data_IF_048542222311
#
_entry.id   IF_048542222311
#
_cell.length_a   1.000
_cell.length_b   1.000
_cell.length_c   1.000
_cell.angle_alpha   90.00
_cell.angle_beta   90.00
_cell.angle_gamma   90.00
#
_symmetry.space_group_name_H-M   'P 1'
#
loop_
_entity.id
_entity.type
_entity.pdbx_description
1 polymer ?
#
# COMPACT_ATOMS: atom_id res chain seq x y z
N UNK A 1 22.17 6.25 -64.69
CA UNK A 1 21.91 7.28 -64.14
C UNK A 1 20.53 6.29 -63.10
N UNK A 2 21.31 7.02 -62.15
CA UNK A 2 20.67 6.33 -60.56
C UNK A 2 19.15 7.50 -60.19
N UNK A 3 18.91 6.79 -60.09
CA UNK A 3 17.73 7.55 -58.81
C UNK A 3 17.20 6.69 -57.53
N UNK A 4 17.90 6.85 -56.98
CA UNK A 4 17.23 6.51 -55.34
C UNK A 4 15.95 7.29 -55.24
N UNK A 5 15.21 6.75 -54.34
CA UNK A 5 13.81 7.19 -53.12
C UNK A 5 13.85 6.86 -51.77
N UNK A 6 15.00 7.58 -50.76
CA UNK A 6 14.76 7.11 -50.04
C UNK A 6 13.13 7.41 -48.56
N UNK A 7 12.83 6.69 -47.92
CA UNK A 7 12.48 6.98 -46.64
C UNK A 7 10.91 7.76 -46.78
N UNK A 8 10.49 6.76 -45.62
CA UNK A 8 9.08 7.09 -45.09
C UNK A 8 8.41 6.29 -43.83
N UNK A 9 8.91 5.50 -43.20
CA UNK A 9 8.49 5.18 -42.18
C UNK A 9 8.44 6.33 -41.24
N UNK A 10 6.77 6.83 -40.55
CA UNK A 10 6.47 7.36 -39.51
C UNK A 10 5.80 6.23 -38.36
N UNK A 11 7.04 5.52 -37.84
CA UNK A 11 6.33 4.94 -37.03
C UNK A 11 6.12 6.28 -35.81
N UNK A 12 4.96 5.78 -34.85
CA UNK A 12 4.98 6.77 -34.08
C UNK A 12 5.86 7.06 -32.27
N UNK A 13 6.47 7.33 -32.10
CA UNK A 13 7.17 7.42 -31.02
C UNK A 13 6.12 7.18 -29.39
N UNK A 14 5.86 6.09 -29.28
CA UNK A 14 5.29 5.44 -27.84
C UNK A 14 6.53 6.77 -26.73
N UNK A 15 6.41 7.43 -26.30
CA UNK A 15 6.80 8.30 -25.12
C UNK A 15 7.01 7.49 -23.89
N UNK A 16 8.53 6.59 -23.68
CA UNK A 16 8.93 5.95 -22.42
C UNK A 16 9.02 6.59 -21.24
N UNK A 17 7.97 7.21 -20.50
CA UNK A 17 7.89 8.22 -19.27
C UNK A 17 8.96 7.18 -18.20
N UNK A 18 9.34 7.57 -17.03
CA UNK A 18 9.66 6.73 -15.90
C UNK A 18 8.52 6.68 -14.98
N UNK A 19 8.11 5.39 -14.58
CA UNK A 19 6.63 5.68 -13.55
C UNK A 19 7.43 5.83 -12.31
N UNK A 20 8.62 5.48 -12.25
CA UNK A 20 10.06 5.23 -10.67
C UNK A 20 10.56 6.30 -11.12
N UNK A 21 10.86 7.21 -10.11
CA UNK A 21 11.56 8.25 -9.90
C UNK A 21 12.95 7.29 -9.63
N UNK A 22 13.93 8.26 -10.85
CA UNK A 22 15.44 7.93 -10.99
C UNK A 22 16.40 8.32 -10.02
N UNK A 23 16.50 8.13 -8.56
CA UNK A 23 17.82 9.11 -7.95
C UNK A 23 18.93 8.71 -8.14
N UNK A 24 19.64 9.03 -9.27
CA UNK A 24 20.90 8.86 -10.04
C UNK A 24 21.84 10.18 -9.40
N UNK A 25 22.45 9.55 -8.52
CA UNK A 25 23.83 10.28 -7.88
C UNK A 25 24.66 11.05 -8.79
N UNK A 26 24.88 12.27 -9.12
CA UNK A 26 25.93 13.37 -9.06
C UNK A 26 26.02 14.33 -8.10
N UNK A 27 26.52 14.87 -7.79
CA UNK A 27 27.31 16.27 -6.69
C UNK A 27 25.93 16.86 -6.97
N UNK A 28 26.12 18.28 -5.54
CA UNK A 28 25.74 19.28 -5.60
C UNK A 28 24.34 19.97 -6.31
N UNK A 29 23.06 20.47 -5.12
CA UNK A 29 22.15 21.19 -5.47
C UNK A 29 21.32 21.01 -6.83
N UNK A 30 20.70 19.37 -7.07
CA UNK A 30 19.64 19.73 -7.75
C UNK A 30 18.27 18.80 -6.84
N UNK A 31 17.55 20.05 -6.87
CA UNK A 31 15.87 19.48 -5.99
C UNK A 31 15.26 19.23 -7.16
N UNK A 32 15.67 17.75 -7.69
CA UNK A 32 14.42 17.26 -8.41
C UNK A 32 13.66 16.16 -7.62
N UNK A 33 12.87 17.08 -7.42
CA UNK A 33 11.41 16.26 -6.19
C UNK A 33 10.63 15.86 -7.48
N UNK A 34 10.96 14.02 -7.39
CA UNK A 34 10.22 13.37 -7.88
C UNK A 34 9.07 13.64 -8.13
N UNK A 35 8.42 14.04 -9.53
CA UNK A 35 6.71 13.95 -9.84
C UNK A 35 6.16 12.54 -8.51
N UNK A 36 5.08 12.95 -8.31
CA UNK A 36 4.30 11.63 -7.68
C UNK A 36 3.32 11.54 -8.34
N UNK A 37 3.47 9.98 -8.60
CA UNK A 37 1.93 9.72 -9.62
C UNK A 37 1.48 8.36 -8.58
N UNK A 38 -0.35 8.62 -9.03
CA UNK A 38 -1.01 7.35 -8.85
C UNK A 38 -0.97 6.31 -9.88
N UNK A 39 -0.76 5.53 -9.38
CA UNK A 39 -0.73 3.65 -10.15
C UNK A 39 -1.93 3.25 -9.16
N UNK A 40 -2.98 2.54 -10.51
CA UNK A 40 -3.78 1.71 -10.26
C UNK A 40 -4.31 0.60 -10.68
N UNK A 41 -4.70 -0.27 -10.19
CA UNK A 41 -5.29 -1.77 -10.70
C UNK A 41 -6.51 -1.04 -10.88
N UNK A 42 -7.34 -1.76 -11.75
CA UNK A 42 -8.79 -1.70 -11.92
C UNK A 42 -9.04 -2.67 -13.06
N UNK A 43 -10.66 -2.98 -13.17
CA UNK A 43 -10.76 -3.51 -13.99
C UNK A 43 -11.83 -2.99 -14.98
N UNK A 44 -11.70 -2.89 -15.92
CA UNK A 44 -13.03 -2.10 -17.27
C UNK A 44 -13.86 -2.61 -17.05
N UNK A 45 -14.80 -2.35 -18.14
CA UNK A 45 -16.70 -2.61 -18.07
C UNK A 45 -16.56 -3.72 -18.75
N UNK A 46 -15.30 -4.18 -19.36
CA UNK A 46 -15.17 -5.68 -20.18
C UNK A 46 -15.07 -6.95 -19.33
N UNK A 47 -14.59 -6.49 -18.14
CA UNK A 47 -13.93 -7.17 -17.16
C UNK A 47 -12.52 -7.58 -17.12
N UNK A 48 -11.77 -7.17 -18.04
CA UNK A 48 -10.05 -6.87 -18.32
C UNK A 48 -9.50 -6.47 -17.29
N UNK A 49 -8.40 -6.75 -16.44
CA UNK A 49 -8.00 -5.94 -15.44
C UNK A 49 -6.44 -5.26 -16.06
N UNK A 50 -6.15 -4.01 -15.76
CA UNK A 50 -5.07 -2.97 -16.36
C UNK A 50 -4.61 -2.34 -14.94
N UNK A 51 -3.39 -1.94 -15.02
CA UNK A 51 -2.42 -1.00 -14.34
C UNK A 51 -2.66 0.33 -15.33
N UNK A 52 -2.83 1.45 -14.39
CA UNK A 52 -3.09 2.47 -15.26
C UNK A 52 -2.06 3.43 -14.05
N UNK A 53 -2.20 5.01 -14.93
CA UNK A 53 -2.07 6.26 -13.93
C UNK A 53 -2.99 7.09 -13.92
N UNK A 54 -2.91 7.88 -12.97
CA UNK A 54 -4.19 8.39 -12.45
C UNK A 54 -3.86 9.93 -12.40
N UNK A 55 -4.00 11.00 -13.36
CA UNK A 55 -3.75 11.91 -13.50
C UNK A 55 -5.68 12.71 -13.47
N UNK A 56 -6.34 13.74 -12.42
CA UNK A 56 -7.17 14.22 -12.21
C UNK A 56 -8.31 13.14 -11.79
N UNK A 57 -8.92 13.10 -12.46
CA UNK A 57 -10.34 11.76 -12.34
C UNK A 57 -10.14 10.88 -13.80
N UNK A 58 -8.97 10.86 -14.31
CA UNK A 58 -8.72 10.23 -15.36
C UNK A 58 -7.75 9.19 -15.28
N UNK A 59 -7.73 7.52 -15.38
CA UNK A 59 -6.85 6.75 -15.55
C UNK A 59 -6.33 6.68 -16.58
N UNK A 60 -5.21 6.72 -17.40
CA UNK A 60 -4.63 6.30 -18.33
C UNK A 60 -4.07 5.13 -18.50
N UNK A 61 -4.47 4.03 -19.43
CA UNK A 61 -3.94 2.48 -18.79
C UNK A 61 -2.34 2.60 -19.59
N UNK A 62 -2.12 1.54 -19.23
CA UNK A 62 -0.67 1.24 -19.01
C UNK A 62 -0.54 -0.48 -19.88
N UNK A 63 0.07 -0.58 -20.76
CA UNK A 63 0.27 -2.25 -21.07
C UNK A 63 1.38 -2.88 -20.23
N UNK A 64 1.39 -2.38 -19.51
CA UNK A 64 2.46 -3.30 -18.59
C UNK A 64 1.85 -3.78 -17.09
N UNK A 65 2.60 -4.71 -16.84
CA UNK A 65 2.06 -5.61 -15.58
C UNK A 65 3.10 -5.33 -14.05
N UNK A 66 2.87 -4.68 -13.40
CA UNK A 66 3.32 -4.39 -12.31
C UNK A 66 4.75 -4.73 -12.20
N UNK A 67 5.27 -5.93 -12.10
CA UNK A 67 7.05 -6.10 -12.73
C UNK A 67 7.67 -5.06 -13.31
N UNK A 68 6.90 -5.07 -14.22
CA UNK A 68 7.79 -3.36 -15.65
C UNK A 68 7.95 -2.59 -15.15
N UNK A 69 5.89 -2.04 -14.22
CA UNK A 69 5.74 -0.80 -13.94
C UNK A 69 7.13 -0.67 -12.90
N UNK A 70 6.98 -1.20 -11.54
CA UNK A 70 8.36 -1.47 -10.64
C UNK A 70 9.66 -1.01 -11.37
N UNK A 71 9.60 -1.97 -12.22
CA UNK A 71 11.03 -1.52 -13.03
C UNK A 71 11.31 -0.24 -13.70
N UNK A 72 10.76 0.67 -13.60
CA UNK A 72 10.65 2.01 -14.31
C UNK A 72 9.63 1.81 -15.48
N UNK A 73 9.24 0.54 -16.22
CA UNK A 73 8.59 0.82 -17.66
C UNK A 73 7.02 1.15 -17.47
N UNK A 74 6.73 2.72 -18.25
CA UNK A 74 5.25 2.91 -18.72
C UNK A 74 5.09 2.90 -20.00
N UNK A 75 4.31 2.06 -20.48
CA UNK A 75 4.15 2.19 -22.13
C UNK A 75 2.48 2.69 -21.79
N UNK A 76 2.03 3.71 -22.39
CA UNK A 76 0.89 3.70 -22.22
C UNK A 76 -0.05 3.73 -23.56
N UNK A 77 -0.92 2.83 -23.60
CA UNK A 77 -2.14 2.20 -24.64
C UNK A 77 -2.36 2.64 -25.34
N UNK A 78 -2.55 4.27 -24.97
CA UNK A 78 -3.75 5.98 -25.34
C UNK A 78 -5.15 5.45 -24.92
N UNK A 79 -5.57 4.32 -24.11
CA UNK A 79 -6.71 4.20 -23.96
C UNK A 79 -6.93 5.21 -22.30
N UNK A 80 -8.30 5.79 -22.58
CA UNK A 80 -8.03 6.83 -21.37
C UNK A 80 -9.64 5.80 -20.70
N UNK A 81 -9.89 5.88 -19.09
CA UNK A 81 -11.02 5.32 -18.47
C UNK A 81 -11.40 6.45 -17.71
N UNK A 82 -12.37 6.97 -17.35
CA UNK A 82 -13.26 7.84 -16.29
C UNK A 82 -12.88 7.09 -14.66
N UNK A 83 -12.20 7.58 -13.65
CA UNK A 83 -12.14 6.78 -12.42
C UNK A 83 -13.07 6.52 -11.92
N UNK A 84 -14.11 7.40 -12.46
CA UNK A 84 -15.63 6.92 -11.51
C UNK A 84 -16.30 5.63 -12.13
N UNK A 85 -15.79 4.91 -13.63
CA UNK A 85 -16.21 4.16 -14.51
C UNK A 85 -15.41 3.06 -14.20
N UNK A 86 -14.40 2.67 -13.85
CA UNK A 86 -13.50 2.13 -13.44
C UNK A 86 -14.00 1.64 -12.08
N UNK A 87 -13.71 -0.06 -11.52
CA UNK A 87 -13.47 -0.85 -10.90
C UNK A 87 -12.46 -1.12 -9.99
N UNK A 88 -12.32 -0.28 -9.33
CA UNK A 88 -11.08 0.16 -8.91
C UNK A 88 -10.64 -1.29 -7.62
N UNK A 89 -9.17 -1.81 -7.76
CA UNK A 89 -8.83 -3.54 -7.08
C UNK A 89 -7.73 -3.17 -6.41
N UNK A 90 -7.37 -3.97 -5.64
CA UNK A 90 -6.50 -3.94 -4.36
C UNK A 90 -5.17 -3.61 -5.62
N UNK A 91 -4.07 -2.74 -4.93
CA UNK A 91 -2.98 -2.26 -5.80
C UNK A 91 -1.66 -3.09 -6.61
N UNK A 92 -2.07 -4.29 -5.75
CA UNK A 92 -0.89 -5.17 -6.45
C UNK A 92 -1.90 -6.45 -5.84
N UNK A 93 -1.07 -7.67 -6.33
CA UNK A 93 -0.85 -8.94 -6.03
C UNK A 93 0.43 -9.74 -5.26
N UNK A 94 0.14 -9.16 -3.82
CA UNK A 94 1.47 -9.52 -3.68
C UNK A 94 1.85 -10.83 -2.99
N UNK A 95 2.87 -11.45 -2.97
CA UNK A 95 3.42 -12.56 -2.52
C UNK A 95 3.07 -12.61 -1.33
N UNK A 96 3.37 -11.85 -0.17
CA UNK A 96 3.39 -11.81 0.99
C UNK A 96 2.77 -10.39 1.19
N UNK A 97 2.20 -10.17 2.60
CA UNK A 97 1.46 -9.30 3.17
C UNK A 97 2.40 -9.39 5.20
N UNK A 98 3.43 -8.40 5.06
CA UNK A 98 4.08 -8.23 6.01
C UNK A 98 3.50 -7.31 7.45
N UNK A 99 3.16 -7.50 8.49
CA UNK A 99 2.57 -6.45 9.07
C UNK A 99 3.76 -6.56 10.19
N UNK A 100 3.55 -5.27 11.42
CA UNK A 100 4.72 -4.99 12.05
C UNK A 100 4.32 -4.24 13.27
N UNK A 101 3.68 -5.09 14.06
CA UNK A 101 2.62 -5.02 15.44
C UNK A 101 3.48 -3.33 16.81
N UNK A 102 2.64 -3.07 17.00
CA UNK A 102 3.63 -1.88 18.44
C UNK A 102 4.50 -1.13 17.49
N UNK A 103 4.49 -0.78 16.56
CA UNK A 103 5.28 0.63 16.09
C UNK A 103 5.04 1.67 16.76
N UNK A 104 3.72 2.41 16.85
CA UNK A 104 3.41 3.44 17.52
C UNK A 104 3.65 2.63 19.17
N UNK A 105 3.62 3.62 19.93
CA UNK A 105 4.00 3.31 21.65
C UNK A 105 2.44 3.61 22.16
N UNK A 106 1.57 4.97 21.60
CA UNK A 106 0.38 5.01 22.58
C UNK A 106 -0.51 3.47 21.50
N UNK A 107 -0.37 3.30 20.55
CA UNK A 107 -1.24 1.68 19.97
C UNK A 107 -0.73 0.50 21.30
N UNK A 108 0.40 0.34 21.19
CA UNK A 108 1.23 -0.55 22.03
C UNK A 108 0.38 -0.55 23.74
N UNK A 109 0.66 0.59 24.04
CA UNK A 109 -0.50 0.75 25.43
C UNK A 109 -1.86 0.05 25.34
N UNK A 110 -2.38 1.06 24.48
CA UNK A 110 -4.08 0.72 24.60
C UNK A 110 -4.31 -0.86 24.30
N UNK A 111 -3.82 -1.70 23.69
CA UNK A 111 -3.52 -2.86 22.89
C UNK A 111 -3.32 -3.98 24.09
N UNK A 112 -2.18 -3.69 25.25
CA UNK A 112 -2.03 -4.21 25.89
C UNK A 112 -1.04 -4.59 25.71
N UNK A 113 0.14 -4.24 24.79
CA UNK A 113 2.03 -4.62 24.15
C UNK A 113 2.65 -4.21 24.71
N UNK A 114 4.04 -3.93 24.28
CA UNK A 114 5.26 -3.31 24.87
C UNK A 114 5.25 -2.57 23.49
N UNK A 115 5.62 -1.15 24.14
CA UNK A 115 5.68 -0.12 23.45
C UNK A 115 7.45 -0.26 23.58
N UNK A 116 7.91 1.05 22.56
CA UNK A 116 9.18 1.10 22.16
C UNK A 116 10.01 0.05 21.62
N UNK A 117 9.39 -1.27 21.07
CA UNK A 117 10.33 -2.21 20.65
C UNK A 117 11.17 -2.29 20.04
N UNK A 118 12.92 -2.58 20.38
CA UNK A 118 14.41 -2.76 20.03
C UNK A 118 14.02 -3.28 18.88
N UNK A 119 13.68 -4.56 18.92
CA UNK A 119 13.49 -5.64 18.08
C UNK A 119 11.60 -5.72 17.12
N UNK A 120 11.51 -4.92 16.30
CA UNK A 120 10.03 -5.43 15.17
C UNK A 120 9.66 -7.04 15.77
N UNK A 121 8.24 -6.49 16.23
CA UNK A 121 6.65 -7.40 16.08
C UNK A 121 6.83 -7.90 14.89
N UNK A 122 7.11 -8.65 14.12
CA UNK A 122 6.63 -9.33 12.35
C UNK A 122 5.39 -10.13 13.07
N UNK A 123 4.65 -10.16 11.94
CA UNK A 123 3.57 -11.28 11.62
C UNK A 123 2.90 -10.99 10.15
N UNK A 124 2.41 -12.12 9.30
CA UNK A 124 1.99 -12.29 8.22
C UNK A 124 0.24 -12.42 8.07
N UNK A 125 -0.05 -11.74 7.42
CA UNK A 125 -1.66 -11.79 6.97
C UNK A 125 -1.56 -12.43 5.41
N UNK A 126 -2.77 -13.06 5.37
CA UNK A 126 -2.57 -14.05 4.34
C UNK A 126 -3.45 -13.50 2.87
N UNK A 127 -2.92 -13.32 1.92
CA UNK A 127 -3.98 -12.97 0.91
C UNK A 127 -5.20 -12.89 0.86
N UNK A 128 -5.86 -13.91 1.28
CA UNK A 128 -7.07 -13.89 0.90
C UNK A 128 -7.85 -13.11 1.96
N UNK A 129 -7.19 -12.34 2.69
CA UNK A 129 -7.48 -11.37 3.58
C UNK A 129 -7.74 -9.66 2.80
N UNK A 130 -7.01 -9.63 1.91
CA UNK A 130 -7.01 -8.43 0.72
C UNK A 130 -8.51 -8.64 0.00
N UNK A 131 -8.69 -7.14 0.00
CA UNK A 131 -9.73 -6.75 -0.40
C UNK A 131 -9.97 -5.33 -0.99
N UNK A 132 -10.50 -4.65 -1.77
CA UNK A 132 -9.99 -3.42 -2.47
C UNK A 132 -11.20 -2.02 -1.52
N UNK A 133 -10.46 -1.19 -1.92
CA UNK A 133 -11.59 0.22 -1.46
C UNK A 133 -13.11 -0.27 -1.84
N UNK A 134 -14.36 0.54 -1.41
CA UNK A 134 -15.13 0.40 -0.91
C UNK A 134 -16.08 -1.66 -1.43
N UNK A 135 -15.34 -2.27 -1.13
CA UNK A 135 -15.35 -3.68 -0.52
C UNK A 135 -16.21 -3.70 0.73
N UNK A 136 -16.40 -5.14 1.28
CA UNK A 136 -16.91 -5.28 2.42
C UNK A 136 -16.31 -6.30 3.18
N UNK A 137 -15.80 -5.43 4.57
CA UNK A 137 -15.59 -6.11 5.62
C UNK A 137 -16.60 -6.89 6.45
N UNK A 138 -16.00 -8.70 6.20
CA UNK A 138 -17.08 -9.44 6.81
C UNK A 138 -17.22 -9.84 8.77
N UNK A 139 -17.79 -9.58 9.03
CA UNK A 139 -17.48 -9.72 10.44
C UNK A 139 -17.55 -11.33 10.69
N UNK A 140 -16.46 -12.17 11.56
CA UNK A 140 -16.85 -13.49 11.87
C UNK A 140 -18.28 -14.05 12.66
N UNK A 141 -19.04 -15.26 12.87
CA UNK A 141 -19.86 -15.22 13.46
C UNK A 141 -19.36 -15.13 14.95
N UNK A 142 -20.26 -14.63 15.73
CA UNK A 142 -19.91 -13.96 16.80
C UNK A 142 -19.19 -15.71 18.08
N UNK A 143 -19.44 -16.72 17.61
CA UNK A 143 -18.49 -18.03 18.42
C UNK A 143 -17.22 -18.48 17.85
N UNK A 144 -16.95 -17.65 17.03
CA UNK A 144 -15.38 -17.31 16.53
C UNK A 144 -14.59 -16.05 17.39
N UNK A 145 -15.51 -14.98 17.02
CA UNK A 145 -14.83 -13.76 17.45
C UNK A 145 -15.92 -13.12 18.27
N UNK A 146 -15.76 -12.05 18.93
CA UNK A 146 -17.11 -10.49 19.11
C UNK A 146 -16.21 -9.43 19.27
N UNK A 147 -14.70 -9.33 19.12
CA UNK A 147 -14.25 -7.66 19.09
C UNK A 147 -13.40 -7.56 18.15
N UNK A 148 -14.22 -7.22 16.60
CA UNK A 148 -13.32 -6.84 15.12
C UNK A 148 -13.08 -5.32 15.61
N UNK A 149 -12.02 -4.64 15.70
CA UNK A 149 -11.41 -3.55 15.43
C UNK A 149 -10.74 -3.08 14.56
N UNK A 150 -10.92 -2.19 13.84
CA UNK A 150 -9.96 -1.32 12.96
C UNK A 150 -8.54 -1.04 13.53
N UNK A 151 -7.57 -0.76 12.45
CA UNK A 151 -6.38 -0.52 12.46
C UNK A 151 -5.43 0.35 11.05
N UNK A 152 -6.38 1.90 10.70
CA UNK A 152 -5.70 2.31 10.08
C UNK A 152 -4.31 2.65 10.07
N UNK A 153 -3.52 2.16 8.81
CA UNK A 153 -1.89 2.69 8.50
C UNK A 153 -1.69 2.66 7.45
N UNK A 154 -0.60 2.75 7.37
CA UNK A 154 0.56 3.59 6.01
C UNK A 154 0.96 1.99 5.78
N UNK A 155 0.53 1.59 4.05
CA UNK A 155 1.45 0.44 3.69
C UNK A 155 2.69 0.98 2.69
N UNK A 156 3.61 0.14 2.77
CA UNK A 156 4.45 0.29 1.42
C UNK A 156 4.49 -0.66 0.55
N UNK A 157 4.75 -0.55 -0.93
CA UNK A 157 4.75 -1.50 -1.87
C UNK A 157 6.33 -1.65 -2.31
N UNK A 158 6.44 -3.12 -1.76
CA UNK A 158 8.08 -3.46 -2.82
C UNK A 158 7.85 -3.31 -3.92
N UNK A 159 9.49 -2.36 -4.63
CA UNK A 159 9.34 -2.46 -6.49
C UNK A 159 10.90 -3.37 -6.71
N UNK A 160 11.49 -3.40 -6.00
CA UNK A 160 13.01 -4.43 -6.38
C UNK A 160 13.34 -5.11 -5.56
N UNK A 161 13.35 -7.04 -5.58
CA UNK A 161 13.45 -7.85 -4.91
C UNK A 161 15.12 -7.84 -4.50
N UNK A 162 15.09 -7.85 -3.10
CA UNK A 162 16.20 -7.89 -2.16
C UNK A 162 16.50 -8.53 -0.80
N UNK A 163 17.70 -8.95 -0.34
CA UNK A 163 17.73 -9.53 0.99
C UNK A 163 19.05 -9.04 1.18
N UNK A 164 19.19 -8.76 2.51
CA UNK A 164 20.63 -8.09 3.27
C UNK A 164 20.18 -6.38 3.39
N UNK A 165 19.04 -5.77 2.48
CA UNK A 165 19.32 -4.54 2.18
C UNK A 165 19.98 -3.67 3.14
N UNK A 166 20.68 -2.87 2.93
CA UNK A 166 21.33 -2.15 4.03
C UNK A 166 20.56 -0.79 4.28
N UNK A 167 20.28 -0.43 5.45
CA UNK A 167 19.12 0.61 5.62
C UNK A 167 19.46 1.87 4.87
N UNK A 168 20.60 2.06 4.62
CA UNK A 168 20.31 3.38 3.76
C UNK A 168 20.11 3.20 2.41
N UNK A 169 20.03 1.92 2.14
CA UNK A 169 19.39 1.60 0.36
C UNK A 169 17.75 1.34 0.64
N UNK A 170 17.13 1.14 1.81
CA UNK A 170 16.08 0.56 2.24
C UNK A 170 14.94 1.25 1.35
N UNK A 171 14.70 2.45 1.00
CA UNK A 171 13.31 3.15 0.83
C UNK A 171 13.95 3.15 -1.03
N UNK A 172 15.05 2.98 -1.81
CA UNK A 172 15.19 2.68 -3.17
C UNK A 172 14.42 1.23 -3.79
N UNK A 173 14.45 0.10 -2.58
CA UNK A 173 13.94 -0.86 -2.86
C UNK A 173 11.95 -0.61 -2.80
N UNK A 174 11.92 0.33 -2.36
CA UNK A 174 10.23 0.80 -1.99
C UNK A 174 9.77 1.32 -3.68
N UNK A 175 8.70 0.58 -3.82
CA UNK A 175 7.79 1.20 -5.48
C UNK A 175 6.90 2.40 -5.05
N UNK A 176 6.84 2.29 -4.00
CA UNK A 176 5.44 3.35 -3.26
C UNK A 176 4.74 2.95 -2.57
N UNK A 177 3.63 3.87 -1.84
CA UNK A 177 2.98 3.96 -0.46
C UNK A 177 1.45 3.64 -0.90
N UNK A 178 0.59 2.64 -0.02
CA UNK A 178 -0.64 3.06 -0.30
C UNK A 178 -1.53 2.85 1.04
N UNK A 179 -2.93 3.01 1.58
CA UNK A 179 -3.56 2.90 2.45
C UNK A 179 -3.65 1.57 2.67
N UNK A 180 -3.53 1.16 3.91
CA UNK A 180 -4.06 -0.70 4.97
C UNK A 180 -4.55 -0.23 6.10
N UNK A 181 -5.96 -1.22 6.32
CA UNK A 181 -6.58 -1.16 7.41
C UNK A 181 -6.14 -2.75 8.05
N UNK A 182 -5.60 -2.62 9.09
CA UNK A 182 -4.75 -3.84 9.75
C UNK A 182 -6.24 -4.88 10.57
N UNK A 183 -7.22 -5.11 10.09
CA UNK A 183 -8.45 -5.40 10.68
C UNK A 183 -8.56 -6.75 11.58
N UNK A 184 -8.18 -6.41 13.08
CA UNK A 184 -8.02 -7.35 13.86
C UNK A 184 -9.16 -7.93 14.97
N UNK A 185 -9.57 -9.45 14.80
CA UNK A 185 -10.46 -9.88 16.10
C UNK A 185 -9.62 -9.16 16.97
N UNK A 186 -9.49 -8.64 17.83
CA UNK A 186 -8.99 -8.16 18.73
C UNK A 186 -8.97 -9.41 20.61
N UNK A 187 -9.98 -10.04 20.97
CA UNK A 187 -10.27 -10.91 21.50
C UNK A 187 -9.39 -12.35 21.17
N UNK A 188 -8.93 -12.84 20.15
CA UNK A 188 -7.96 -13.79 19.80
C UNK A 188 -6.72 -13.43 20.09
N UNK A 189 -6.38 -12.27 19.51
CA UNK A 189 -4.93 -11.53 19.75
C UNK A 189 -4.59 -11.59 21.06
N UNK A 190 -5.40 -11.50 22.11
CA UNK A 190 -5.04 -11.55 23.36
C UNK A 190 -5.02 -13.01 24.10
N UNK A 191 -5.51 -13.75 23.44
CA UNK A 191 -5.50 -15.61 23.93
C UNK A 191 -4.82 -16.60 22.70
N UNK A 192 -4.14 -15.91 21.28
CA UNK A 192 -3.74 -16.71 20.71
C UNK A 192 -2.53 -16.06 21.09
N UNK A 193 -0.74 -17.14 20.98
CA UNK A 193 0.35 -16.79 21.05
C UNK A 193 0.81 -16.18 19.56
N UNK A 194 -0.08 -16.21 18.68
CA UNK A 194 0.28 -15.64 17.17
C UNK A 194 -1.02 -14.68 16.55
N UNK A 195 -0.56 -14.04 16.02
CA UNK A 195 -1.68 -13.26 14.91
C UNK A 195 -2.43 -13.34 14.24
N UNK A 196 -1.69 -14.45 13.74
CA UNK A 196 -2.73 -15.23 12.25
C UNK A 196 -3.55 -15.02 12.60
N UNK A 197 -4.31 -16.04 13.21
CA UNK A 197 -5.86 -15.93 13.47
C UNK A 197 -6.56 -14.87 13.71
N UNK A 198 -6.28 -14.04 14.48
CA UNK A 198 -7.06 -12.42 14.77
C UNK A 198 -6.67 -11.65 13.49
N UNK A 199 -5.99 -11.68 12.50
CA UNK A 199 -5.59 -10.75 11.99
C UNK A 199 -6.08 -11.46 10.22
N UNK A 200 -6.42 -12.89 10.07
CA UNK A 200 -6.29 -12.99 8.98
C UNK A 200 -7.35 -13.95 8.31
N UNK A 201 -8.58 -13.74 8.89
CA UNK A 201 -9.90 -14.00 8.51
C UNK A 201 -9.75 -13.61 7.01
N UNK A 202 -10.75 -14.07 6.35
CA UNK A 202 -10.79 -13.26 4.73
C UNK A 202 -11.53 -12.27 5.13
N UNK A 203 -10.72 -10.85 4.36
CA UNK A 203 -11.31 -8.92 3.89
C UNK A 203 -10.72 -8.75 5.13
N UNK A 204 -10.09 -9.48 6.12
CA UNK A 204 -9.15 -8.10 7.06
C UNK A 204 -7.87 -7.31 6.64
N UNK A 205 -8.06 -7.42 5.78
CA UNK A 205 -6.77 -6.39 5.15
C UNK A 205 -7.19 -5.56 4.14
N UNK A 206 -7.72 -4.64 4.19
CA UNK A 206 -8.55 -3.91 3.36
C UNK A 206 -7.29 -3.10 2.63
N UNK A 207 -6.82 -2.90 1.49
CA UNK A 207 -5.73 -1.98 1.20
C UNK A 207 -5.79 -1.14 -0.38
N UNK A 208 -5.05 -0.14 -0.91
CA UNK A 208 -5.60 0.63 -1.78
C UNK A 208 -5.89 2.11 -1.26
N UNK A 209 -6.36 3.35 -2.28
CA UNK A 209 -6.89 2.23 -3.57
C UNK A 209 -6.55 2.50 -4.23
N UNK A 210 -5.06 3.12 -4.57
CA UNK A 210 -4.00 2.92 -5.33
C UNK A 210 -2.43 2.75 -4.85
N UNK A 211 -1.62 3.04 -5.33
CA UNK A 211 -0.13 3.77 -4.95
C UNK A 211 0.33 4.59 -5.25
N UNK A 212 1.24 5.42 -4.18
CA UNK A 212 1.47 6.39 -4.61
C UNK A 212 2.80 6.64 -4.33
N UNK A 213 3.70 6.84 -5.83
CA UNK A 213 5.47 6.76 -5.73
C UNK A 213 5.63 8.37 -5.73
N UNK A 214 6.86 8.40 -5.55
CA UNK A 214 7.77 10.03 -5.16
C UNK A 214 7.11 10.36 -4.36
N UNK A 215 6.82 10.31 -2.76
CA UNK A 215 6.80 10.90 -1.41
C UNK A 215 7.47 10.32 -0.29
N UNK A 216 7.72 11.27 0.23
CA UNK A 216 8.39 11.11 1.44
C UNK A 216 7.53 10.27 2.67
N UNK A 217 7.82 9.25 2.70
CA UNK A 217 7.00 8.31 4.05
C UNK A 217 7.21 9.23 5.31
N UNK A 218 8.24 9.99 5.65
CA UNK A 218 8.27 9.87 7.40
C UNK A 218 7.60 10.83 8.25
N UNK A 219 6.74 11.71 7.71
CA UNK A 219 6.03 12.39 7.97
C UNK A 219 4.32 12.66 7.60
N UNK A 220 3.81 11.76 7.45
CA UNK A 220 2.28 11.36 6.75
C UNK A 220 1.36 11.73 8.10
N UNK A 221 0.58 12.33 7.87
CA UNK A 221 -0.69 12.26 8.73
C UNK A 221 -1.85 10.94 8.37
N UNK A 222 -2.35 10.07 9.44
CA UNK A 222 -2.85 9.05 9.25
C UNK A 222 -4.26 9.14 9.80
N UNK A 223 -5.43 9.27 9.19
CA UNK A 223 -6.32 9.64 10.26
C UNK A 223 -7.47 8.56 9.82
N UNK A 224 -7.91 7.62 10.59
CA UNK A 224 -9.07 6.69 10.26
C UNK A 224 -10.71 7.31 11.33
N UNK A 225 -11.59 7.49 10.61
CA UNK A 225 -12.90 7.67 10.69
C UNK A 225 -14.08 6.51 10.73
N UNK A 226 -14.62 6.39 11.78
CA UNK A 226 -15.96 5.56 11.89
C UNK A 226 -17.17 5.86 11.55
N UNK A 227 -17.89 5.96 11.21
CA UNK A 227 -19.42 6.36 10.32
C UNK A 227 -19.00 7.77 10.47
N UNK A 228 -18.15 8.57 9.95
CA UNK A 228 -17.92 10.03 9.75
C UNK A 228 -17.18 10.65 10.99
N UNK A 229 -16.69 9.82 12.21
CA UNK A 229 -16.15 9.85 13.35
C UNK A 229 -14.78 9.46 13.44
N UNK A 230 -13.53 10.41 13.48
CA UNK A 230 -12.36 10.59 13.65
C UNK A 230 -12.47 10.07 14.74
N UNK A 231 -11.68 8.64 14.57
CA UNK A 231 -11.35 7.39 16.31
C UNK A 231 -9.56 7.51 15.98
N UNK A 232 -9.11 7.29 15.28
CA UNK A 232 -7.73 7.78 15.21
C UNK A 232 -7.10 8.65 14.47
N UNK A 233 -6.05 9.70 15.02
CA UNK A 233 -5.66 10.65 14.45
C UNK A 233 -3.42 10.37 14.84
N UNK A 234 -3.25 10.64 13.80
CA UNK A 234 -1.91 9.94 14.23
C UNK A 234 -0.94 10.28 12.83
N UNK A 235 0.60 9.98 12.95
CA UNK A 235 1.40 10.36 11.90
C UNK A 235 2.48 9.82 11.98
N UNK A 236 3.12 9.74 10.79
CA UNK A 236 4.02 8.28 10.64
C UNK A 236 5.66 9.17 11.66
N UNK A 237 5.85 10.01 11.43
CA UNK A 237 6.88 10.29 12.46
C UNK A 237 6.69 9.94 13.81
N UNK A 238 5.66 9.21 14.52
CA UNK A 238 4.97 8.94 15.72
C UNK A 238 6.12 7.50 15.93
N UNK A 239 6.21 6.91 14.62
CA UNK A 239 6.73 5.72 14.48
C UNK A 239 8.16 5.21 15.57
N UNK A 240 8.00 4.48 16.75
CA UNK A 240 9.57 3.94 17.48
C UNK A 240 10.42 3.63 16.69
N UNK A 241 10.01 2.64 15.46
CA UNK A 241 11.25 2.24 14.47
C UNK A 241 10.71 3.04 13.27
N UNK A 242 12.38 3.16 12.49
CA UNK A 242 11.86 3.74 10.82
C UNK A 242 11.66 3.05 10.05
N UNK A 243 11.32 3.44 8.77
CA UNK A 243 10.96 2.39 7.90
C UNK A 243 12.08 2.05 6.70
N UNK A 244 13.14 2.64 6.79
CA UNK A 244 14.48 2.18 6.41
C UNK A 244 14.84 0.80 7.24
N UNK A 245 14.72 1.03 8.47
CA UNK A 245 15.31 0.11 9.93
C UNK A 245 14.28 -0.97 9.39
N UNK A 246 12.68 -0.88 9.40
CA UNK A 246 11.85 -2.16 9.25
C UNK A 246 12.00 -2.92 7.88
N UNK A 247 12.57 -2.14 7.20
CA UNK A 247 13.08 -3.12 5.64
C UNK A 247 13.99 -3.67 5.38
N UNK A 248 15.20 -2.85 6.04
CA UNK A 248 16.16 -3.51 6.45
C UNK A 248 16.30 -5.11 7.20
N UNK A 249 15.32 -4.68 8.15
CA UNK A 249 15.51 -5.95 9.10
C UNK A 249 14.55 -6.96 8.94
N UNK A 250 13.67 -7.21 8.32
CA UNK A 250 12.77 -7.82 7.70
C UNK A 250 13.49 -8.42 6.28
N UNK A 251 14.15 -7.72 5.62
CA UNK A 251 14.83 -8.53 4.03
C UNK A 251 16.06 -8.75 4.70
N UNK A 252 16.55 -9.06 5.68
CA UNK A 252 17.95 -10.03 6.52
C UNK A 252 17.02 -11.67 7.09
N UNK A 253 15.23 -11.58 7.22
CA UNK A 253 14.76 -12.87 7.47
C UNK A 253 14.55 -13.76 6.15
N UNK A 254 13.77 -12.84 5.39
CA UNK A 254 13.15 -13.02 3.74
C UNK A 254 13.22 -12.45 3.16
N UNK A 255 13.96 -12.56 1.49
CA UNK A 255 13.72 -12.00 0.61
C UNK A 255 12.18 -11.05 0.08
N UNK A 256 12.78 -9.84 0.40
CA UNK A 256 11.40 -9.49 -0.28
C UNK A 256 11.22 -9.36 -1.87
N UNK A 257 9.86 -9.20 -2.16
CA UNK A 257 9.84 -9.36 -3.56
C UNK A 257 9.14 -8.46 -4.51
N UNK A 258 9.13 -7.88 -5.44
CA UNK A 258 8.22 -6.98 -6.44
C UNK A 258 6.91 -7.15 -6.24
N UNK A 259 6.08 -5.85 -5.45
CA UNK A 259 4.51 -6.69 -5.04
C UNK A 259 4.14 -6.86 -4.11
N UNK A 260 5.36 -7.18 -2.59
CA UNK A 260 4.94 -7.88 -1.37
C UNK A 260 4.96 -6.14 -0.83
N UNK A 261 3.84 -6.42 0.28
CA UNK A 261 3.63 -5.30 0.79
C UNK A 261 3.58 -5.70 2.39
N UNK A 262 4.16 -4.30 2.91
CA UNK A 262 4.55 -3.86 4.60
C UNK A 262 3.37 -3.27 4.74
N UNK A 263 2.88 -3.49 6.08
CA UNK A 263 1.97 -2.44 6.73
C UNK A 263 2.93 -2.13 8.17
N UNK A 264 2.96 -1.04 8.16
CA UNK A 264 4.05 -0.22 9.29
C UNK A 264 3.42 -0.20 10.94
N UNK A 265 2.13 -0.44 11.16
CA UNK A 265 1.63 -0.57 12.15
C UNK A 265 0.89 1.14 12.22
N UNK A 266 -0.03 1.07 13.44
CA UNK A 266 -1.01 1.91 13.60
C UNK A 266 -1.10 2.93 14.59
N UNK A 267 -1.83 3.99 15.13
CA UNK A 267 -1.91 4.72 15.70
C UNK A 267 -2.72 4.32 16.95
N UNK A 268 -2.73 5.30 18.20
CA UNK A 268 -3.78 4.78 19.00
C UNK A 268 -5.15 5.29 18.36
N UNK A 269 -6.21 4.89 19.13
CA UNK A 269 -7.36 4.89 18.95
C UNK A 269 -8.36 4.19 18.03
N UNK A 270 -7.75 2.09 18.24
CA UNK A 270 -8.20 1.38 17.20
C UNK A 270 -9.86 1.35 18.06
N UNK A 271 -10.81 0.77 17.67
CA UNK A 271 -12.58 1.14 18.21
C UNK A 271 -12.82 -0.72 17.67
N UNK A 272 -13.54 -0.72 18.33
CA UNK A 272 -14.64 -2.04 17.80
C UNK A 272 -15.46 -1.74 17.01
N UNK A 273 -15.93 -2.49 15.65
CA UNK A 273 -16.21 -2.16 14.39
C UNK A 273 -18.16 -3.34 14.64
N UNK A 274 -19.06 -2.88 14.01
CA UNK A 274 -20.34 -3.66 13.97
C UNK A 274 -20.62 -3.57 12.67
N UNK A 275 -21.80 -4.69 11.89
CA UNK A 275 -22.48 -4.78 10.63
C UNK A 275 -23.32 -3.20 10.80
N UNK A 276 -23.15 -2.79 9.51
CA UNK A 276 -23.55 -1.44 9.21
C UNK A 276 -22.80 -0.14 9.33
N UNK A 277 -21.76 -0.58 9.63
CA UNK A 277 -20.66 0.84 10.04
C UNK A 277 -19.60 0.90 8.64
N UNK A 278 -19.20 2.14 8.41
CA UNK A 278 -18.87 2.34 7.35
C UNK A 278 -17.00 2.59 7.99
N UNK A 279 -16.13 2.52 7.90
CA UNK A 279 -14.68 2.77 8.19
C UNK A 279 -14.50 3.42 7.00
N UNK A 280 -12.85 4.56 6.70
CA UNK A 280 -12.45 5.25 6.20
C UNK A 280 -10.83 5.14 6.61
N UNK A 281 -10.04 5.26 6.62
CA UNK A 281 -8.63 5.53 6.40
C UNK A 281 -7.93 6.59 5.23
N UNK A 282 -7.71 7.28 6.34
CA UNK A 282 -7.18 8.70 4.86
C UNK A 282 -5.64 8.80 5.60
N UNK A 283 -4.46 8.68 4.25
CA UNK A 283 -3.10 9.34 4.49
C UNK A 283 -3.08 10.36 3.62
N UNK A 284 -2.13 11.42 4.48
CA UNK A 284 -1.59 12.21 3.56
C UNK A 284 -1.45 11.70 2.09
N UNK A 285 -1.40 12.93 1.09
CA UNK A 285 -0.57 13.06 0.29
C UNK A 285 -0.78 11.44 -0.70
N UNK A 286 -1.36 10.59 -0.09
CA UNK A 286 -1.55 8.88 -0.68
C UNK A 286 -3.14 9.16 -1.19
N UNK A 287 -4.40 9.35 -0.30
CA UNK A 287 -5.74 9.45 -0.11
C UNK A 287 -7.21 8.32 1.33
N UNK A 288 -7.82 8.13 0.22
CA UNK A 288 -8.98 7.26 1.29
C UNK A 288 -9.11 5.76 0.97
N UNK A 289 -9.12 5.30 2.00
CA UNK A 289 -9.67 3.78 1.78
C UNK A 289 -10.60 3.70 2.81
N UNK A 290 -12.11 3.55 2.19
CA UNK A 290 -13.01 3.03 2.67
C UNK A 290 -14.00 1.75 2.30
N UNK A 291 -14.38 1.36 3.64
CA UNK A 291 -15.09 -0.23 3.65
C UNK A 291 -16.32 -0.19 4.25
N UNK A 292 -17.03 -0.92 3.80
CA UNK A 292 -18.52 -1.37 4.07
C UNK A 292 -18.39 -2.68 5.53
N UNK A 293 -18.90 -2.34 6.68
CA UNK A 293 -18.64 -3.30 7.92
C UNK A 293 -20.00 -4.23 7.51
N UNK A 294 -20.38 -5.63 7.36
CA UNK A 294 -21.16 -7.05 7.32
C UNK A 294 -21.17 -7.55 8.34
#
# INVERSE_FOLDING_TARGET
MEKEYHEGILAGEHLAASCVGTAEGTSAEDNTATESKRIVRYQDSDGNIHYGVIEGETIFQLANEFAEIAAGTCSYEGTEVALGDAKILIPVEPSKVVNFGWTFAGHAKETGGTANLKEPFLFLKPQSALIADKETICLPPIDLTNKVELEGEVALVIGKSGRNIPEEEALSYVFGYTVFNDVTARDLTKTDPQFTRGKGFDTFGPIGPWVVTGIDPTHLRIVTTLNGKVVQDGNTSEMSLSIPFLISWVSKIMTLEPGDVLALGSPSGTCPMKSGDVVTVEVENIGKLTNYVK
#
